data_IF_099095349638
#
_entry.id   IF_099095349638
#
_cell.length_a   1.000
_cell.length_b   1.000
_cell.length_c   1.000
_cell.angle_alpha   90.00
_cell.angle_beta   90.00
_cell.angle_gamma   90.00
#
_symmetry.space_group_name_H-M   'P 1'
#
loop_
_entity.id
_entity.type
_entity.pdbx_description
1 polymer ?
#
# COMPACT_ATOMS: atom_id res chain seq x y z
N UNK A 1 -11.16 -8.33 -10.57
CA UNK A 1 -10.69 -7.39 -9.97
C UNK A 1 -9.28 -7.26 -9.08
N UNK A 2 -8.78 -8.44 -9.01
CA UNK A 2 -7.09 -8.51 -9.02
C UNK A 2 -6.41 -8.13 -9.58
N UNK A 3 -5.45 -7.38 -9.82
CA UNK A 3 -4.81 -7.13 -10.37
C UNK A 3 -3.13 -7.59 -10.56
N UNK A 4 -2.78 -8.01 -9.04
CA UNK A 4 -1.68 -8.37 -8.87
C UNK A 4 -1.54 -9.04 -7.43
N UNK A 5 -0.33 -9.25 -7.05
CA UNK A 5 0.05 -9.45 -5.52
C UNK A 5 1.13 -8.69 -4.87
N UNK A 6 0.87 -8.11 -3.91
CA UNK A 6 2.35 -7.92 -3.37
C UNK A 6 2.67 -8.14 -2.08
N UNK A 7 4.50 -8.09 -2.00
CA UNK A 7 5.11 -9.16 -0.96
C UNK A 7 5.75 -8.10 -0.53
N UNK A 8 6.52 -8.29 0.91
CA UNK A 8 7.62 -7.99 1.49
C UNK A 8 8.12 -8.71 2.40
N UNK A 9 8.97 -9.30 1.97
CA UNK A 9 9.53 -10.21 2.96
C UNK A 9 10.28 -10.00 4.41
N UNK A 10 10.33 -10.66 5.50
CA UNK A 10 10.26 -10.76 6.29
C UNK A 10 9.39 -10.13 7.28
N UNK A 11 7.77 -9.98 6.73
CA UNK A 11 6.81 -9.14 6.94
C UNK A 11 5.52 -10.88 7.04
N UNK A 12 4.40 -10.16 7.62
CA UNK A 12 3.39 -10.50 6.96
C UNK A 12 2.65 -10.37 5.99
N UNK A 13 3.16 -9.01 4.88
CA UNK A 13 2.30 -8.51 3.88
C UNK A 13 2.74 -9.61 2.69
N UNK A 14 1.82 -10.29 2.32
CA UNK A 14 2.13 -11.07 0.83
C UNK A 14 0.47 -11.44 0.54
N UNK A 15 -0.07 -10.22 -0.07
CA UNK A 15 -1.82 -10.14 -0.29
C UNK A 15 -2.05 -9.97 -1.87
N UNK A 16 -3.30 -10.43 -2.17
CA UNK A 16 -3.53 -10.01 -3.72
C UNK A 16 -3.99 -8.51 -3.72
N UNK A 17 -3.83 -7.69 -4.23
CA UNK A 17 -4.15 -6.07 -4.76
C UNK A 17 -4.95 -6.26 -5.70
N UNK A 18 -6.22 -5.72 -5.07
CA UNK A 18 -7.54 -5.68 -6.44
C UNK A 18 -7.78 -3.98 -6.62
N UNK A 19 -8.16 -3.89 -7.68
CA UNK A 19 -8.63 -2.30 -8.91
C UNK A 19 -10.03 -2.36 -9.21
N UNK A 20 -10.86 -1.53 -8.64
CA UNK A 20 -11.79 -0.93 -9.18
C UNK A 20 -11.87 0.42 -9.37
N UNK A 21 -11.60 1.29 -10.24
CA UNK A 21 -11.57 2.60 -10.69
C UNK A 21 -13.07 3.02 -10.55
N UNK A 22 -14.22 2.01 -10.96
CA UNK A 22 -15.40 2.70 -11.29
C UNK A 22 -16.31 3.13 -9.69
N UNK A 23 -15.55 1.81 -8.41
CA UNK A 23 -15.77 1.80 -7.09
C UNK A 23 -14.76 1.23 -6.37
N UNK A 24 -13.91 2.50 -6.33
CA UNK A 24 -12.47 2.52 -5.49
C UNK A 24 -12.05 2.08 -3.75
N UNK A 25 -13.73 1.75 -3.62
CA UNK A 25 -13.06 1.09 -1.88
C UNK A 25 -14.08 0.09 -2.00
N UNK A 26 -14.64 -0.35 -3.35
CA UNK A 26 -15.03 -1.90 -2.91
C UNK A 26 -14.65 -2.64 -2.22
N UNK A 27 -12.79 -3.01 -2.32
CA UNK A 27 -12.89 -4.18 -0.98
C UNK A 27 -12.47 -3.05 0.53
N UNK A 28 -12.62 -2.02 0.60
CA UNK A 28 -12.27 -1.67 2.03
C UNK A 28 -13.19 -2.58 2.77
N UNK A 29 -14.29 -3.31 3.04
CA UNK A 29 -15.11 -4.08 3.23
C UNK A 29 -14.91 -5.33 3.00
N UNK A 30 -14.24 -5.54 1.67
CA UNK A 30 -14.59 -7.11 1.43
C UNK A 30 -13.98 -7.78 1.16
N UNK A 31 -14.29 -9.36 1.70
CA UNK A 31 -12.96 -10.45 1.02
C UNK A 31 -12.77 -10.42 -0.26
N UNK A 32 -11.35 -11.00 -0.89
CA UNK A 32 -11.23 -11.51 -1.98
C UNK A 32 -12.41 -12.40 -2.91
N UNK A 33 -13.31 -12.36 -2.68
CA UNK A 33 -14.92 -13.40 -2.70
C UNK A 33 -15.36 -12.18 -3.06
N UNK A 34 -15.48 -10.88 -2.60
CA UNK A 34 -16.59 -9.89 -2.38
C UNK A 34 -17.65 -10.22 -1.47
N UNK A 35 -16.96 -11.16 -0.71
CA UNK A 35 -18.01 -10.98 0.87
C UNK A 35 -17.49 -9.95 2.03
N UNK A 36 -18.30 -9.46 2.76
CA UNK A 36 -18.40 -8.58 4.29
C UNK A 36 -16.94 -8.80 4.72
N UNK A 37 -16.11 -8.28 4.61
CA UNK A 37 -14.98 -8.24 5.76
C UNK A 37 -15.04 -7.40 6.08
N UNK A 38 -14.34 -7.39 8.10
CA UNK A 38 -13.95 -6.32 8.73
C UNK A 38 -12.17 -5.90 7.98
N UNK A 39 -11.79 -6.51 7.52
CA UNK A 39 -10.05 -6.53 7.18
C UNK A 39 -10.05 -6.36 5.59
N UNK A 40 -10.71 -6.17 5.00
CA UNK A 40 -10.74 -5.98 3.30
C UNK A 40 -9.65 -6.48 2.88
N UNK A 41 -9.35 -6.18 1.81
CA UNK A 41 -8.34 -6.80 0.67
C UNK A 41 -7.30 -5.34 0.45
N UNK A 42 -6.21 -5.51 0.61
CA UNK A 42 -5.47 -4.32 -0.19
C UNK A 42 -5.91 -4.08 -1.93
N UNK A 43 -6.09 -2.75 -1.82
CA UNK A 43 -6.29 -1.99 -2.80
C UNK A 43 -5.46 -1.07 -3.89
N UNK A 44 -5.54 -0.74 -5.09
CA UNK A 44 -4.90 -0.12 -5.66
C UNK A 44 -5.95 1.58 -5.73
N UNK A 45 -5.55 2.61 -5.49
CA UNK A 45 -6.58 4.00 -5.79
C UNK A 45 -6.82 4.00 -7.29
N UNK A 46 -8.27 4.21 -7.30
CA UNK A 46 -8.90 4.67 -8.14
C UNK A 46 -8.41 5.54 -8.92
N UNK A 47 -7.60 6.32 -8.46
CA UNK A 47 -7.13 7.48 -9.95
C UNK A 47 -5.41 6.78 -10.30
N UNK A 48 -5.43 5.95 -10.00
CA UNK A 48 -4.17 4.98 -10.80
C UNK A 48 -4.54 3.91 -11.46
N UNK A 49 -3.77 3.68 -12.44
CA UNK A 49 -3.77 2.48 -13.33
C UNK A 49 -1.89 1.49 -13.26
N UNK A 50 -1.93 0.45 -13.82
CA UNK A 50 -0.67 0.35 -13.61
C UNK A 50 0.54 0.58 -14.36
N UNK A 51 0.19 1.50 -15.80
CA UNK A 51 0.75 2.29 -16.39
C UNK A 51 1.56 3.62 -15.69
N UNK A 52 0.60 3.85 -14.46
CA UNK A 52 0.58 5.80 -13.89
C UNK A 52 2.39 5.00 -12.88
N UNK A 53 2.70 6.44 -13.27
CA UNK A 53 4.10 6.91 -12.70
C UNK A 53 3.99 6.79 -11.14
N UNK A 54 3.30 7.27 -10.08
CA UNK A 54 2.55 6.93 -9.06
C UNK A 54 1.37 5.45 -8.44
N UNK A 55 2.17 4.17 -8.13
CA UNK A 55 0.33 3.60 -7.49
C UNK A 55 0.81 3.93 -6.28
N UNK A 56 -0.47 4.38 -6.07
CA UNK A 56 -1.16 3.59 -4.12
C UNK A 56 -1.80 2.92 -3.75
N UNK A 57 -1.35 1.88 -2.95
CA UNK A 57 -1.97 0.82 -2.28
C UNK A 57 -2.51 1.17 -1.16
N UNK A 58 -3.92 0.85 -0.56
CA UNK A 58 -4.67 0.80 0.73
C UNK A 58 -4.50 -0.30 0.90
N UNK A 59 -4.38 -0.84 2.66
CA UNK A 59 -4.40 -1.69 3.57
C UNK A 59 -4.53 -1.34 5.53
N UNK A 60 -5.60 -1.93 5.63
CA UNK A 60 -6.02 -2.01 7.02
C UNK A 60 -4.90 -2.40 7.50
N UNK A 61 -4.71 -1.73 9.08
CA UNK A 61 -3.22 -2.31 9.79
C UNK A 61 -4.84 -2.78 10.82
N UNK A 62 -4.71 -3.96 10.98
CA UNK A 62 -5.40 -4.85 11.96
C UNK A 62 -4.95 -5.07 12.98
N UNK A 63 -5.35 -5.19 14.67
CA UNK A 63 -4.87 -5.34 15.83
C UNK A 63 -4.37 -6.32 16.12
N UNK A 64 -4.86 -7.79 15.16
CA UNK A 64 -4.31 -9.12 15.01
C UNK A 64 -3.27 -9.20 13.95
N UNK A 65 -2.65 -7.88 13.70
CA UNK A 65 -0.84 -7.77 12.80
C UNK A 65 -1.51 -8.55 11.55
N UNK A 66 -2.52 -8.61 11.03
CA UNK A 66 -2.54 -9.06 9.55
C UNK A 66 -3.02 -7.74 8.45
N UNK A 67 -2.71 -7.85 7.48
CA UNK A 67 -3.11 -6.72 6.35
C UNK A 67 -1.51 -5.78 6.15
N UNK A 68 -2.12 -4.76 6.47
CA UNK A 68 -0.62 -3.40 6.22
C UNK A 68 -0.30 -3.43 7.88
N UNK A 69 -0.39 -4.13 9.08
CA UNK A 69 -0.45 -3.81 9.98
C UNK A 69 1.38 -4.17 10.41
N UNK A 70 2.12 -4.69 9.68
CA UNK A 70 3.16 -5.09 9.80
C UNK A 70 4.20 -3.89 9.32
N UNK A 71 3.64 -2.39 8.66
CA UNK A 71 3.85 -1.47 7.88
C UNK A 71 4.62 -0.84 9.34
N UNK A 72 4.12 -0.69 10.76
CA UNK A 72 4.84 0.24 11.56
C UNK A 72 6.53 -0.34 11.83
N UNK A 73 6.58 -1.56 11.50
CA UNK A 73 7.98 -1.73 11.80
C UNK A 73 8.96 -1.01 10.92
N UNK A 74 8.67 -0.28 9.91
CA UNK A 74 9.01 0.18 9.20
C UNK A 74 9.62 1.69 10.17
N UNK A 75 9.18 1.81 11.10
CA UNK A 75 9.46 2.88 12.02
C UNK A 75 10.66 3.17 12.61
N UNK A 76 11.25 1.47 12.67
CA UNK A 76 12.72 1.05 13.32
C UNK A 76 13.70 1.45 12.37
N UNK A 77 14.37 2.31 11.92
CA UNK A 77 15.73 2.21 10.99
C UNK A 77 16.35 0.90 10.86
N UNK A 78 17.01 0.22 11.79
CA UNK A 78 17.04 -1.22 11.55
C UNK A 78 16.26 -2.29 10.71
N UNK A 79 14.78 -2.38 10.83
CA UNK A 79 13.95 -2.89 10.06
C UNK A 79 14.37 -2.36 9.14
N UNK A 80 13.73 -0.89 9.01
CA UNK A 80 13.95 -0.37 7.43
C UNK A 80 15.33 -0.73 6.44
N UNK A 81 16.10 -0.98 7.66
CA UNK A 81 17.37 -0.71 6.95
C UNK A 81 17.82 -2.44 6.23
N UNK A 82 17.06 -3.39 6.44
CA UNK A 82 17.24 -4.97 6.75
C UNK A 82 15.84 -5.02 5.55
N UNK A 83 15.15 -4.50 5.55
CA UNK A 83 13.84 -4.82 4.85
C UNK A 83 13.42 -3.76 3.64
N UNK A 84 13.83 -2.96 2.72
CA UNK A 84 14.29 -2.14 2.07
C UNK A 84 13.51 -2.46 0.57
N UNK A 85 12.92 -3.80 -0.02
CA UNK A 85 12.63 -4.09 -1.08
C UNK A 85 11.13 -4.98 -1.15
N UNK A 86 10.20 -4.34 -2.34
CA UNK A 86 8.51 -4.68 -2.00
C UNK A 86 8.50 -5.42 -3.45
N UNK A 87 8.09 -6.33 -3.23
CA UNK A 87 7.46 -7.12 -4.63
C UNK A 87 6.11 -6.73 -5.07
N UNK A 88 5.93 -6.13 -6.23
CA UNK A 88 4.44 -6.36 -6.78
C UNK A 88 4.41 -7.09 -8.20
N UNK A 89 3.83 -8.11 -7.84
CA UNK A 89 3.25 -9.11 -9.35
C UNK A 89 2.09 -8.70 -9.46
N UNK A 90 2.02 -8.20 -10.89
CA UNK A 90 1.11 -8.27 -11.84
C UNK A 90 1.08 -9.53 -12.88
N UNK A 91 -0.05 -9.21 -13.97
CA UNK A 91 0.26 -10.08 -15.41
C UNK A 91 1.73 -9.86 -16.12
N UNK A 92 2.38 -8.59 -16.21
CA UNK A 92 3.54 -8.14 -16.77
C UNK A 92 4.54 -8.72 -16.36
N UNK A 93 4.81 -9.32 -14.77
CA UNK A 93 5.89 -9.55 -14.62
C UNK A 93 5.78 -9.34 -12.92
N UNK A 94 7.14 -9.20 -12.38
CA UNK A 94 7.33 -9.19 -10.77
C UNK A 94 8.34 -7.29 -10.92
N UNK A 95 7.49 -6.71 -10.43
CA UNK A 95 8.40 -5.01 -10.38
C UNK A 95 8.67 -5.43 -8.44
N UNK A 96 9.95 -4.73 -8.43
CA UNK A 96 10.29 -4.14 -7.50
C UNK A 96 10.53 -2.93 -7.32
N UNK A 97 10.80 -2.59 -6.10
CA UNK A 97 10.82 -1.39 -5.54
C UNK A 97 11.30 -1.16 -4.31
N UNK A 98 12.56 0.07 -4.28
CA UNK A 98 13.45 -0.22 -3.03
C UNK A 98 12.86 1.41 -2.37
N UNK A 99 12.32 0.65 -0.85
CA UNK A 99 11.83 2.01 0.22
C UNK A 99 12.68 3.06 0.23
N UNK A 100 12.37 4.08 0.36
CA UNK A 100 13.04 5.19 0.17
C UNK A 100 13.03 6.28 1.47
N UNK A 101 11.45 5.77 1.91
CA UNK A 101 10.45 7.49 2.55
C UNK A 101 9.89 6.64 3.90
N UNK A 102 9.70 6.95 4.95
CA UNK A 102 8.71 7.05 5.84
C UNK A 102 7.80 8.32 6.23
N UNK A 103 7.01 8.47 6.33
CA UNK A 103 6.02 9.17 6.53
C UNK A 103 4.77 9.27 7.37
N UNK A 104 5.06 9.88 8.13
CA UNK A 104 3.07 9.87 9.25
C UNK A 104 2.77 11.52 8.95
N UNK A 105 1.53 10.91 8.10
CA UNK A 105 0.48 12.18 8.09
C UNK A 105 -1.11 12.09 8.32
N UNK A 106 -1.67 12.76 7.85
CA UNK A 106 -2.80 12.35 7.83
C UNK A 106 -3.66 12.59 6.16
N UNK A 107 -5.48 12.13 6.15
CA UNK A 107 -5.96 12.27 5.06
C UNK A 107 -6.26 13.92 4.67
N UNK A 108 -5.91 14.98 5.55
CA UNK A 108 -6.21 16.03 5.29
C UNK A 108 -4.67 16.86 4.38
N UNK A 109 -3.66 15.64 4.63
CA UNK A 109 -2.45 16.60 3.91
C UNK A 109 -2.34 16.56 2.57
N UNK A 110 -1.92 17.40 1.96
CA UNK A 110 -1.56 17.56 -0.12
C UNK A 110 -0.61 17.01 -0.46
N UNK A 111 -0.54 15.73 0.13
CA UNK A 111 1.04 14.31 -0.16
C UNK A 111 0.31 13.94 -1.31
N UNK A 112 -1.33 13.52 -1.49
CA UNK A 112 -1.85 12.89 -2.98
C UNK A 112 -1.68 14.03 -4.21
N UNK A 113 -1.63 15.03 -3.92
CA UNK A 113 -1.07 15.83 -5.04
C UNK A 113 0.20 16.11 -5.21
N UNK A 114 1.09 15.82 -4.35
CA UNK A 114 3.00 15.08 -4.52
C UNK A 114 3.08 14.46 -5.52
N UNK A 115 2.10 13.15 -5.51
CA UNK A 115 2.52 12.10 -6.17
C UNK A 115 2.70 12.68 -7.61
N UNK A 116 1.28 13.17 -7.74
CA UNK A 116 1.20 13.17 -9.44
C UNK A 116 2.45 13.99 -10.17
N UNK A 117 3.04 15.08 -9.32
CA UNK A 117 4.09 15.81 -9.66
C UNK A 117 5.34 15.23 -9.41
N UNK A 118 5.78 14.22 -9.25
CA UNK A 118 7.07 13.21 -8.62
C UNK A 118 7.35 12.65 -9.90
N UNK A 119 8.48 12.61 -10.40
CA UNK A 119 9.12 11.69 -11.29
C UNK A 119 10.24 10.60 -10.71
N UNK A 120 9.93 9.58 -11.69
CA UNK A 120 10.33 8.21 -11.13
C UNK A 120 9.30 7.85 -10.95
N UNK A 121 8.98 6.22 -11.18
CA UNK A 121 8.14 5.44 -10.97
C UNK A 121 8.14 5.01 -8.82
N UNK A 122 7.01 5.60 -8.57
CA UNK A 122 6.86 5.05 -7.14
C UNK A 122 5.71 4.08 -7.13
N UNK A 123 5.70 3.50 -5.57
CA UNK A 123 4.82 2.51 -5.02
C UNK A 123 4.68 3.28 -3.43
N UNK A 124 3.62 3.42 -3.50
CA UNK A 124 3.26 4.63 -1.91
C UNK A 124 2.49 3.11 -0.89
N UNK A 125 2.46 2.63 -0.04
CA UNK A 125 1.22 1.46 0.60
C UNK A 125 0.91 2.53 1.96
N UNK A 126 -0.10 2.33 1.69
CA UNK A 126 -0.69 3.86 2.94
C UNK A 126 -1.53 2.80 4.11
N UNK A 127 -1.51 2.52 5.27
CA UNK A 127 -2.84 2.21 6.46
C UNK A 127 -3.16 3.16 7.03
N UNK A 128 -3.70 2.78 8.31
CA UNK A 128 -4.18 3.78 8.92
C UNK A 128 -2.92 3.68 10.40
N UNK A 129 -2.90 5.02 10.87
CA UNK A 129 -1.97 5.20 11.78
C UNK A 129 -2.33 6.41 12.96
N UNK A 130 -1.87 5.77 14.11
CA UNK A 130 -2.06 6.73 15.37
C UNK A 130 -3.61 6.44 15.49
N UNK A 131 -4.10 7.74 17.00
CA UNK A 131 -5.25 7.39 17.43
C UNK A 131 -6.61 7.60 16.38
N UNK A 132 -6.13 8.78 15.98
CA UNK A 132 -7.35 9.34 15.04
C UNK A 132 -7.70 8.78 13.91
N UNK A 133 -9.07 8.90 13.26
CA UNK A 133 -9.80 8.29 12.41
C UNK A 133 -8.73 8.93 10.51
N UNK A 134 -8.42 9.59 10.90
CA UNK A 134 -7.65 10.60 9.85
C UNK A 134 -5.66 10.16 9.77
N UNK A 135 -5.13 9.75 10.72
CA UNK A 135 -3.67 9.61 10.77
C UNK A 135 -3.56 7.80 9.61
N UNK A 136 -2.38 8.41 9.03
CA UNK A 136 -2.08 7.37 8.03
C UNK A 136 -0.63 7.32 8.10
N UNK A 137 -0.64 6.20 7.93
CA UNK A 137 1.60 5.47 7.59
C UNK A 137 1.63 5.62 6.31
N UNK A 138 2.66 6.24 5.96
CA UNK A 138 3.05 6.10 4.55
C UNK A 138 4.46 5.43 4.06
N UNK A 139 4.26 4.42 3.22
CA UNK A 139 5.81 3.64 3.27
C UNK A 139 5.77 3.82 1.55
N UNK A 140 7.15 4.62 1.28
CA UNK A 140 7.44 5.05 -0.31
C UNK A 140 8.71 4.32 -0.59
N UNK A 141 8.97 3.60 -1.79
CA UNK A 141 9.14 2.96 -2.31
C UNK A 141 9.56 3.44 -3.94
N UNK A 142 10.44 3.35 -4.21
CA UNK A 142 11.38 3.81 -5.74
C UNK A 142 11.37 2.60 -7.02
N UNK A 143 10.78 2.33 -8.08
CA UNK A 143 11.11 1.16 -8.81
C UNK A 143 12.92 0.85 -8.49
N UNK A 144 13.10 -0.41 -8.69
CA UNK A 144 14.44 -0.55 -9.18
C UNK A 144 14.93 -0.39 -10.46
#
# INVERSE_FOLDING_TARGET
DCIGWLSIDGTNISYPVMYTPSDPQKYLRRSFYGKYSQSGVPFLDGRCDLQSTNLIIYGHNMKNGTMFSDLKKYLDSEFLNAHRTVKFETADGIRCFTVTEILRTDITDAWYDRIAAEDGRQLILSTCYGSGKDGRLLIIAVES
#
